data_IF_446149877813
#
_entry.id   IF_446149877813
#
_cell.length_a   1.000
_cell.length_b   1.000
_cell.length_c   1.000
_cell.angle_alpha   90.00
_cell.angle_beta   90.00
_cell.angle_gamma   90.00
#
_symmetry.space_group_name_H-M   'P 1'
#
loop_
_entity.id
_entity.type
_entity.pdbx_description
1 polymer ?
#
# COMPACT_ATOMS: atom_id res chain seq x y z
N UNK A 1 0.95 -10.27 -15.02
CA UNK A 1 0.14 -10.28 -13.99
C UNK A 1 0.39 -8.94 -12.71
N UNK A 2 -0.54 -8.26 -12.02
CA UNK A 2 0.49 -6.99 -11.37
C UNK A 2 1.11 -8.06 -10.25
N UNK A 3 0.88 -8.46 -9.76
CA UNK A 3 1.49 -9.48 -8.11
C UNK A 3 3.03 -10.04 -9.10
N UNK A 4 3.02 -10.34 -9.60
CA UNK A 4 4.00 -10.51 -9.98
C UNK A 4 5.25 -9.56 -10.21
N UNK A 5 5.02 -8.59 -11.02
CA UNK A 5 5.60 -7.43 -11.37
C UNK A 5 5.92 -6.24 -10.12
N UNK A 6 4.97 -6.56 -8.58
CA UNK A 6 5.33 -5.92 -7.54
C UNK A 6 6.15 -7.01 -6.53
N UNK A 7 6.04 -8.30 -7.21
CA UNK A 7 7.05 -9.29 -6.39
C UNK A 7 8.33 -9.05 -6.99
N UNK A 8 8.70 -9.04 -8.60
CA UNK A 8 9.98 -8.55 -8.94
C UNK A 8 10.47 -7.31 -8.93
N UNK A 9 9.75 -6.34 -8.56
CA UNK A 9 10.58 -4.72 -7.58
C UNK A 9 10.89 -5.28 -6.35
N UNK A 10 10.02 -5.83 -5.40
CA UNK A 10 10.43 -6.81 -4.22
C UNK A 10 11.89 -7.62 -3.74
N UNK A 11 12.07 -8.42 -4.92
CA UNK A 11 13.10 -9.41 -5.00
C UNK A 11 14.17 -8.51 -5.07
N UNK A 12 14.14 -7.69 -6.25
CA UNK A 12 15.19 -6.88 -6.80
C UNK A 12 15.57 -5.57 -6.00
N UNK A 13 14.70 -5.53 -4.91
CA UNK A 13 15.12 -4.12 -3.95
C UNK A 13 14.48 -4.10 -2.84
N UNK A 14 15.48 -4.37 -1.60
CA UNK A 14 15.18 -4.57 -0.14
C UNK A 14 14.03 -3.39 0.38
N UNK A 15 14.84 -1.62 -0.17
CA UNK A 15 14.44 -0.67 0.26
C UNK A 15 12.76 -0.67 -0.20
N UNK A 16 12.80 -1.12 -1.21
CA UNK A 16 11.59 -1.19 -1.89
C UNK A 16 10.50 -2.03 -1.47
N UNK A 17 11.16 -3.25 -0.67
CA UNK A 17 10.02 -4.09 -0.28
C UNK A 17 9.80 -3.48 1.27
N UNK A 18 11.21 -3.07 2.05
CA UNK A 18 10.96 -2.49 3.67
C UNK A 18 9.57 -1.48 3.45
N UNK A 19 9.83 -0.61 2.25
CA UNK A 19 8.84 0.47 2.36
C UNK A 19 7.41 0.15 1.83
N UNK A 20 7.10 -0.65 0.86
CA UNK A 20 5.85 -0.81 0.51
C UNK A 20 4.81 -1.71 0.66
N UNK A 21 6.26 -2.98 1.35
CA UNK A 21 5.30 -4.57 1.54
C UNK A 21 4.22 -4.26 2.39
N UNK A 22 3.67 -3.45 3.10
CA UNK A 22 2.65 -3.01 4.02
C UNK A 22 0.95 -2.64 3.21
N UNK A 23 1.60 -2.38 1.89
CA UNK A 23 0.26 -1.73 0.77
C UNK A 23 -0.27 -3.26 0.12
N UNK A 24 0.76 -4.66 0.22
CA UNK A 24 0.44 -5.75 -0.13
C UNK A 24 -0.46 -6.34 0.50
N UNK A 25 -2.00 -6.99 -0.18
CA UNK A 25 -3.08 -7.28 0.12
C UNK A 25 -3.12 -8.93 0.18
N UNK A 26 -1.87 -9.14 1.23
CA UNK A 26 -1.09 -10.79 0.93
C UNK A 26 -2.41 -12.26 0.95
N UNK A 27 -4.00 -11.44 1.81
CA UNK A 27 -5.30 -12.36 2.13
C UNK A 27 -5.47 -12.62 0.35
N UNK A 28 -5.67 -11.58 -0.29
CA UNK A 28 -5.92 -11.67 -1.78
C UNK A 28 -5.11 -12.10 -2.80
N UNK A 29 -3.85 -12.32 -2.14
CA UNK A 29 -2.87 -12.83 -3.20
C UNK A 29 -2.97 -14.38 -2.91
N UNK A 30 -3.16 -14.87 -1.45
CA UNK A 30 -3.04 -15.84 -0.97
C UNK A 30 -4.44 -16.96 -1.57
N UNK A 31 -5.66 -16.16 -1.41
CA UNK A 31 -7.07 -17.32 -2.14
C UNK A 31 -6.82 -17.20 -3.48
N UNK A 32 -6.31 -16.11 -4.29
CA UNK A 32 -5.90 -16.40 -5.62
C UNK A 32 -4.97 -16.85 -6.62
N UNK A 33 -3.49 -16.76 -5.85
CA UNK A 33 -2.35 -17.10 -6.54
C UNK A 33 -1.38 -17.69 -5.16
N UNK A 34 -1.99 -19.05 -5.02
CA UNK A 34 -1.05 -19.70 -3.83
C UNK A 34 0.44 -19.29 -3.58
N UNK A 35 0.73 -19.54 -5.46
CA UNK A 35 2.53 -19.74 -5.47
C UNK A 35 3.03 -18.53 -4.97
N UNK A 36 2.46 -17.73 -6.01
CA UNK A 36 2.83 -16.03 -5.72
C UNK A 36 3.01 -16.15 -4.28
N UNK A 37 2.01 -15.99 -3.38
CA UNK A 37 1.79 -15.45 -1.97
C UNK A 37 2.58 -16.53 -1.13
N UNK A 38 3.29 -17.58 -1.54
CA UNK A 38 4.32 -18.29 -1.00
C UNK A 38 5.84 -17.63 -0.96
N UNK A 39 6.28 -17.04 -2.57
CA UNK A 39 6.96 -16.41 -2.87
C UNK A 39 6.94 -14.98 -2.19
N UNK A 40 5.66 -14.31 -2.06
CA UNK A 40 6.15 -12.88 -1.02
C UNK A 40 6.63 -13.34 0.61
N UNK A 41 6.14 -14.30 0.66
CA UNK A 41 6.10 -14.46 2.26
C UNK A 41 8.10 -15.19 2.42
N UNK A 42 8.22 -16.00 0.97
CA UNK A 42 9.99 -16.28 1.21
C UNK A 42 10.74 -15.21 1.01
N UNK A 43 10.56 -14.20 0.13
CA UNK A 43 10.97 -12.75 -0.23
C UNK A 43 10.89 -11.96 0.81
N UNK A 44 9.94 -11.71 1.58
CA UNK A 44 10.18 -11.25 3.23
C UNK A 44 10.73 -11.42 4.19
N UNK A 45 10.67 -13.04 4.70
CA UNK A 45 11.93 -13.48 5.22
C UNK A 45 13.16 -13.85 4.86
N UNK A 46 13.82 -13.86 3.37
CA UNK A 46 14.63 -13.71 3.08
C UNK A 46 15.90 -12.24 3.49
N UNK A 47 15.02 -11.67 3.31
CA UNK A 47 15.37 -10.09 4.02
C UNK A 47 15.64 -9.65 5.32
N UNK A 48 14.66 -9.83 5.68
CA UNK A 48 14.73 -9.94 7.72
C UNK A 48 16.43 -11.19 7.79
N UNK A 49 16.03 -11.99 7.15
CA UNK A 49 17.73 -13.42 7.86
C UNK A 49 18.69 -12.60 6.75
N UNK A 50 18.71 -12.11 5.96
CA UNK A 50 20.01 -11.42 5.53
C UNK A 50 20.14 -10.10 5.21
N UNK A 51 20.51 -9.40 6.11
CA UNK A 51 20.33 -8.07 6.22
C UNK A 51 21.03 -7.42 5.52
N UNK A 52 22.31 -7.91 4.87
CA UNK A 52 23.31 -7.26 4.46
C UNK A 52 22.65 -6.80 2.80
N UNK A 53 22.08 -7.79 2.50
CA UNK A 53 21.43 -8.23 0.75
C UNK A 53 20.20 -7.25 0.56
N UNK A 54 20.75 -6.79 -0.75
CA UNK A 54 19.87 -6.01 -1.48
C UNK A 54 18.84 -6.05 -2.46
N UNK A 55 19.31 -7.43 -3.07
CA UNK A 55 18.72 -8.49 -4.18
C UNK A 55 18.39 -9.42 -3.92
N UNK A 56 17.85 -10.42 -4.50
CA UNK A 56 17.58 -12.14 -4.17
C UNK A 56 17.75 -12.25 -5.62
N UNK A 57 18.67 -13.18 -6.05
CA UNK A 57 19.24 -14.27 -7.32
C UNK A 57 18.15 -15.39 -7.47
N UNK A 58 17.85 -15.69 -8.22
CA UNK A 58 17.13 -17.10 -8.93
C UNK A 58 17.34 -18.10 -7.87
N UNK A 59 19.08 -18.57 -7.86
CA UNK A 59 19.19 -19.44 -6.88
C UNK A 59 19.19 -19.66 -5.58
N UNK A 60 19.04 -18.23 -4.90
CA UNK A 60 18.70 -18.52 -3.54
C UNK A 60 17.57 -17.78 -3.44
N UNK A 61 15.81 -17.68 -4.15
CA UNK A 61 14.77 -17.32 -4.31
C UNK A 61 14.73 -19.29 -3.80
N UNK A 62 15.06 -19.87 -5.17
CA UNK A 62 14.85 -21.65 -5.24
C UNK A 62 15.19 -21.96 -3.96
N UNK A 63 16.56 -21.76 -3.59
CA UNK A 63 16.93 -22.14 -2.37
C UNK A 63 16.24 -22.46 -1.02
N UNK A 64 15.85 -20.62 -0.61
CA UNK A 64 14.57 -20.24 0.26
C UNK A 64 13.57 -21.18 -0.22
N UNK A 65 12.72 -21.18 -0.94
CA UNK A 65 11.22 -22.19 -1.38
C UNK A 65 11.51 -23.19 -1.08
N UNK A 66 12.49 -24.33 -1.86
CA UNK A 66 13.21 -25.63 -1.14
C UNK A 66 12.71 -26.02 0.05
N UNK A 67 13.55 -25.18 1.12
CA UNK A 67 13.85 -25.30 2.43
C UNK A 67 12.41 -24.80 3.07
N UNK A 68 11.83 -23.66 2.53
CA UNK A 68 10.52 -23.72 3.21
C UNK A 68 9.29 -24.97 3.02
N UNK A 69 9.19 -25.24 1.95
CA UNK A 69 8.24 -26.40 1.10
C UNK A 69 8.89 -27.56 0.53
N UNK A 70 8.04 -28.57 0.94
CA UNK A 70 8.70 -29.88 0.55
C UNK A 70 7.63 -30.00 -1.37
N UNK A 71 8.23 -30.43 -2.18
CA UNK A 71 8.12 -29.76 -3.27
C UNK A 71 7.97 -31.36 -4.37
N UNK A 72 7.29 -31.98 -5.07
CA UNK A 72 7.76 -32.85 -5.88
C UNK A 72 8.38 -32.80 -6.91
N UNK A 73 8.76 -33.52 -8.06
CA UNK A 73 9.64 -32.84 -8.71
C UNK A 73 8.80 -32.56 -10.27
N UNK A 74 7.67 -32.70 -9.96
CA UNK A 74 6.73 -31.54 -10.94
C UNK A 74 6.46 -30.64 -10.92
N UNK A 75 6.40 -30.01 -9.74
CA UNK A 75 6.03 -28.84 -8.75
C UNK A 75 7.44 -28.37 -8.44
N UNK A 76 8.05 -28.79 -8.77
CA UNK A 76 9.78 -28.14 -8.65
C UNK A 76 9.80 -27.28 -9.82
N UNK A 77 9.59 -28.04 -11.25
CA UNK A 77 9.81 -27.18 -12.15
C UNK A 77 8.70 -26.20 -12.70
N UNK A 78 7.64 -26.39 -12.04
CA UNK A 78 6.38 -25.17 -12.19
C UNK A 78 6.72 -24.07 -11.60
N UNK A 79 7.58 -24.01 -10.43
CA UNK A 79 7.49 -23.31 -9.39
C UNK A 79 9.15 -22.74 -10.15
N UNK A 80 10.00 -23.19 -10.40
CA UNK A 80 11.59 -22.50 -11.36
C UNK A 80 10.89 -21.82 -12.45
N UNK A 81 9.40 -22.79 -13.28
CA UNK A 81 9.21 -22.01 -14.14
C UNK A 81 8.81 -20.31 -14.31
N UNK A 82 7.87 -20.72 -13.05
CA UNK A 82 7.05 -19.29 -12.45
C UNK A 82 8.07 -18.14 -11.50
N UNK A 83 9.30 -18.61 -11.30
CA UNK A 83 10.28 -17.41 -11.12
C UNK A 83 10.98 -17.18 -11.82
N UNK A 84 11.40 -17.72 -12.91
CA UNK A 84 11.89 -17.68 -14.35
C UNK A 84 11.18 -16.25 -15.07
N UNK A 85 9.84 -16.54 -15.13
CA UNK A 85 9.10 -16.01 -15.50
C UNK A 85 8.92 -14.20 -15.12
N UNK A 86 8.65 -14.54 -13.61
CA UNK A 86 8.68 -13.16 -12.43
C UNK A 86 10.10 -12.42 -12.62
N UNK A 87 11.89 -13.07 -12.90
CA UNK A 87 12.95 -12.39 -13.13
C UNK A 87 13.06 -12.04 -13.85
N UNK A 88 12.06 -12.31 -15.18
CA UNK A 88 12.92 -12.04 -16.91
C UNK A 88 11.92 -10.56 -17.04
N UNK A 89 10.82 -10.43 -15.96
CA UNK A 89 9.71 -9.64 -16.20
C UNK A 89 10.46 -7.95 -16.30
N UNK A 90 10.98 -7.30 -17.49
CA UNK A 90 11.26 -5.73 -17.46
C UNK A 90 10.19 -5.05 -16.65
N UNK A 91 11.02 -3.92 -16.06
CA UNK A 91 9.90 -2.82 -15.16
C UNK A 91 10.85 -1.64 -15.81
N UNK A 92 10.09 -0.71 -16.33
CA UNK A 92 10.96 0.40 -17.01
C UNK A 92 10.78 1.43 -16.19
N UNK A 93 9.89 1.70 -15.16
CA UNK A 93 10.34 2.53 -13.89
C UNK A 93 9.83 2.24 -12.71
N UNK A 94 10.67 2.38 -11.68
CA UNK A 94 10.13 2.35 -10.14
C UNK A 94 8.70 3.13 -9.61
N UNK A 95 8.66 4.15 -10.48
CA UNK A 95 7.61 5.36 -10.36
C UNK A 95 6.02 4.37 -10.91
N UNK A 96 6.34 3.37 -11.08
CA UNK A 96 5.03 2.55 -12.26
C UNK A 96 5.14 1.90 -10.64
N UNK A 97 5.43 1.56 -9.70
CA UNK A 97 5.63 0.84 -8.60
C UNK A 97 3.91 1.21 -7.74
N UNK A 98 3.88 2.21 -7.78
CA UNK A 98 2.67 3.02 -6.72
C UNK A 98 1.39 2.96 -7.59
N UNK A 99 1.49 2.86 -8.74
CA UNK A 99 0.49 2.65 -9.84
C UNK A 99 0.14 1.28 -9.55
N UNK A 100 1.22 0.30 -9.77
CA UNK A 100 0.92 -1.01 -9.42
C UNK A 100 0.40 -1.36 -8.33
N UNK A 101 1.16 -1.03 -7.42
CA UNK A 101 -0.01 -1.41 -6.00
C UNK A 101 -1.26 -0.58 -5.99
N UNK A 102 -1.61 0.65 -6.50
CA UNK A 102 -3.20 1.08 -6.47
C UNK A 102 -4.10 0.00 -7.01
N UNK A 103 -3.56 -0.58 -8.27
CA UNK A 103 -4.18 -1.05 -9.61
C UNK A 103 -4.54 -2.68 -8.55
N UNK A 104 -3.08 -2.93 -7.98
CA UNK A 104 -3.48 -4.15 -7.01
C UNK A 104 -4.64 -4.46 -5.59
N UNK A 105 -4.60 -3.30 -5.21
CA UNK A 105 -5.23 -2.83 -4.06
C UNK A 105 -6.72 -2.71 -4.70
N UNK A 106 -6.90 -2.07 -5.74
CA UNK A 106 -7.80 -1.89 -6.14
C UNK A 106 -9.14 -3.41 -6.52
N UNK A 107 -7.95 -4.08 -7.01
CA UNK A 107 -8.58 -5.74 -7.66
C UNK A 107 -8.83 -6.50 -6.10
N UNK A 108 -7.94 -6.59 -5.12
CA UNK A 108 -8.01 -6.57 -3.82
C UNK A 108 -9.70 -6.42 -3.29
N UNK A 109 -10.21 -5.24 -3.54
CA UNK A 109 -11.08 -4.31 -3.32
C UNK A 109 -12.53 -4.95 -3.72
N UNK A 110 -12.57 -4.92 -5.04
CA UNK A 110 -13.17 -5.37 -6.17
C UNK A 110 -13.83 -6.92 -5.81
N UNK A 111 -12.66 -7.66 -5.32
CA UNK A 111 -12.93 -9.12 -4.77
C UNK A 111 -13.96 -9.18 -3.41
N UNK A 112 -13.41 -8.25 -2.23
CA UNK A 112 -14.01 -8.58 -1.33
C UNK A 112 -15.03 -7.63 -1.54
N UNK A 113 -15.74 -6.77 -2.54
CA UNK A 113 -16.98 -6.04 -2.69
C UNK A 113 -18.22 -7.57 -3.20
N UNK A 114 -17.39 -8.19 -4.15
CA UNK A 114 -17.94 -8.79 -5.37
C UNK A 114 -18.24 -10.13 -4.20
N UNK A 115 -17.45 -10.75 -2.93
CA UNK A 115 -17.98 -11.52 -2.05
C UNK A 115 -19.02 -10.68 -0.85
N UNK A 116 -18.88 -9.98 -0.81
CA UNK A 116 -19.57 -9.42 0.28
C UNK A 116 -20.84 -9.30 -0.32
N UNK A 117 -21.25 -9.09 -2.04
CA UNK A 117 -22.44 -8.65 -2.46
C UNK A 117 -23.39 -10.15 -2.83
N UNK A 118 -22.31 -11.29 -2.65
CA UNK A 118 -23.02 -12.52 -2.68
C UNK A 118 -23.41 -12.81 -1.21
N UNK A 119 -22.65 -12.55 -0.26
CA UNK A 119 -23.21 -12.82 1.38
C UNK A 119 -24.69 -11.95 1.37
N UNK A 120 -24.42 -10.79 1.27
CA UNK A 120 -25.94 -10.29 0.78
C UNK A 120 -27.05 -10.80 0.08
N UNK A 121 -26.97 -11.26 -0.99
CA UNK A 121 -27.89 -11.89 -1.34
C UNK A 121 -28.22 -13.62 -0.87
N UNK A 122 -27.35 -13.85 -0.17
CA UNK A 122 -27.75 -15.04 0.37
C UNK A 122 -27.81 -15.35 1.86
N UNK A 123 -28.39 -13.53 2.51
CA UNK A 123 -29.21 -13.34 3.64
C UNK A 123 -28.09 -12.94 4.18
N UNK A 124 -27.00 -13.55 4.23
CA UNK A 124 -25.65 -13.57 5.49
C UNK A 124 -25.11 -11.93 6.25
N UNK A 125 -25.02 -11.26 4.89
CA UNK A 125 -24.39 -9.66 5.35
C UNK A 125 -25.86 -8.71 5.07
N UNK A 126 -25.62 -7.89 5.35
CA UNK A 126 -26.32 -6.48 5.02
C UNK A 126 -26.13 -5.68 4.15
N UNK A 127 -27.27 -4.78 3.60
CA UNK A 127 -26.83 -3.80 2.22
C UNK A 127 -26.15 -2.76 2.60
N UNK A 128 -26.48 -2.38 3.75
CA UNK A 128 -25.11 -1.41 4.25
C UNK A 128 -23.98 -1.66 4.68
N UNK A 129 -23.56 -2.87 5.06
CA UNK A 129 -21.97 -3.13 4.81
C UNK A 129 -21.44 -3.25 3.17
N UNK A 130 -22.69 -3.45 2.62
CA UNK A 130 -22.22 -3.04 0.75
C UNK A 130 -22.11 -1.60 0.52
N UNK A 131 -22.53 -1.06 1.70
CA UNK A 131 -22.41 0.30 0.88
C UNK A 131 -21.19 1.23 1.59
N UNK A 132 -21.00 0.74 2.69
CA UNK A 132 -19.88 0.97 3.67
C UNK A 132 -18.67 0.66 2.95
N UNK A 133 -18.55 -0.21 2.24
CA UNK A 133 -17.32 -0.88 1.80
C UNK A 133 -16.89 -0.38 -0.01
N UNK A 134 -18.06 0.06 -0.54
CA UNK A 134 -17.93 1.01 -1.81
C UNK A 134 -17.44 2.41 -1.71
N UNK A 135 -17.78 2.80 -0.26
CA UNK A 135 -17.37 4.20 0.12
C UNK A 135 -15.71 4.38 0.36
N UNK A 136 -15.37 3.54 0.80
CA UNK A 136 -14.03 2.85 1.21
C UNK A 136 -13.33 3.01 0.09
N UNK A 137 -13.84 2.69 -1.26
CA UNK A 137 -13.08 2.63 -2.74
C UNK A 137 -12.76 3.68 -3.26
N UNK A 138 -13.53 4.42 -3.05
CA UNK A 138 -13.55 5.94 -3.51
C UNK A 138 -12.50 6.89 -2.50
N UNK A 139 -11.78 6.44 -1.94
CA UNK A 139 -10.81 7.06 -0.76
C UNK A 139 -9.05 6.74 -0.56
N UNK A 140 -9.31 5.33 -1.11
CA UNK A 140 -8.11 3.99 -0.87
C UNK A 140 -6.82 4.58 -2.05
N UNK A 141 -6.48 5.51 -3.09
CA UNK A 141 -5.38 5.28 -3.34
C UNK A 141 -4.08 5.72 -2.62
N UNK A 142 -2.89 4.70 -2.73
CA UNK A 142 -1.65 4.96 -2.41
C UNK A 142 -1.13 6.74 -2.85
N UNK A 143 -1.26 7.81 -2.02
CA UNK A 143 -0.77 9.02 -2.65
C UNK A 143 0.84 9.01 -2.28
N UNK A 144 1.52 9.54 -3.08
CA UNK A 144 2.90 9.43 -2.99
C UNK A 144 3.54 10.66 -1.85
N UNK A 145 3.11 11.22 -1.79
CA UNK A 145 3.03 12.41 -0.18
C UNK A 145 2.71 11.45 1.24
N UNK A 146 2.02 10.20 1.26
CA UNK A 146 2.21 9.76 2.07
C UNK A 146 3.26 8.69 2.16
N UNK A 147 4.09 8.24 1.31
CA UNK A 147 5.74 7.59 1.54
C UNK A 147 6.45 8.69 2.05
N UNK A 148 6.11 9.96 1.89
CA UNK A 148 7.87 10.85 2.05
C UNK A 148 7.47 11.39 3.49
N UNK A 149 5.86 11.50 4.05
CA UNK A 149 5.92 12.45 5.12
C UNK A 149 6.02 11.66 6.80
N UNK A 150 6.24 10.39 6.43
CA UNK A 150 6.98 9.50 7.47
C UNK A 150 8.77 9.93 7.84
N UNK A 151 9.44 10.98 6.80
CA UNK A 151 10.52 11.13 7.51
C UNK A 151 10.96 12.54 7.50
N UNK A 152 9.86 13.20 7.31
CA UNK A 152 9.92 14.73 7.63
C UNK A 152 10.18 14.76 8.90
N UNK A 153 11.07 15.60 9.37
CA UNK A 153 10.75 15.60 11.27
C UNK A 153 10.40 16.82 11.66
N UNK A 154 9.14 16.37 12.36
CA UNK A 154 7.92 17.35 12.91
C UNK A 154 8.52 18.58 13.29
N UNK A 155 10.00 18.79 13.67
CA UNK A 155 10.48 20.18 13.80
C UNK A 155 10.53 21.36 12.54
N UNK A 156 10.94 20.76 11.27
CA UNK A 156 10.85 20.95 9.86
C UNK A 156 9.74 21.74 9.79
N UNK A 157 8.48 20.50 9.94
CA UNK A 157 7.15 20.73 9.43
C UNK A 157 6.88 21.71 10.11
N UNK A 158 6.56 22.42 11.46
CA UNK A 158 6.42 22.97 12.46
C UNK A 158 6.99 24.87 12.08
N UNK A 159 8.38 24.46 11.95
CA UNK A 159 9.45 25.55 11.45
C UNK A 159 8.68 26.27 10.24
N UNK A 160 8.09 25.56 9.09
CA UNK A 160 7.92 25.93 7.57
C UNK A 160 6.57 26.88 7.85
N UNK A 161 5.72 25.88 8.83
CA UNK A 161 4.73 26.61 8.94
C UNK A 161 4.11 27.71 9.55
N UNK A 162 5.83 28.30 10.56
CA UNK A 162 5.45 29.33 10.99
C UNK A 162 5.65 30.66 10.53
N UNK A 163 6.46 30.61 9.22
CA UNK A 163 6.87 31.66 8.18
C UNK A 163 5.81 31.95 7.42
N UNK A 164 4.80 31.17 6.82
CA UNK A 164 3.69 32.30 6.01
C UNK A 164 2.73 33.07 6.74
N UNK A 165 3.56 34.14 6.01
CA UNK A 165 2.18 35.22 6.40
C UNK A 165 0.46 34.55 5.90
N UNK A 166 -0.15 34.10 6.60
CA UNK A 166 -1.80 33.94 6.41
C UNK A 166 -2.56 34.96 6.47
N UNK A 167 -3.68 35.12 6.01
CA UNK A 167 -4.95 36.00 5.91
C UNK A 167 -4.90 35.92 7.60
N UNK A 168 -4.93 37.54 7.92
CA UNK A 168 -5.09 37.95 9.68
C UNK A 168 -6.78 38.12 9.98
N UNK A 169 -6.92 37.75 10.76
CA UNK A 169 -8.34 38.17 11.19
C UNK A 169 -8.66 39.31 11.56
N UNK A 170 -9.91 39.99 11.02
CA UNK A 170 -9.82 41.13 11.18
C UNK A 170 -10.19 41.38 12.98
N UNK A 171 -11.03 40.72 13.97
CA UNK A 171 -10.79 40.54 15.07
C UNK A 171 -9.40 40.09 15.91
N UNK A 172 -8.88 40.92 16.57
CA UNK A 172 -7.38 40.53 17.56
C UNK A 172 -7.11 39.37 18.28
N UNK A 173 -8.33 39.03 18.97
CA UNK A 173 -8.47 38.16 19.91
C UNK A 173 -8.85 36.80 19.12
N UNK A 174 -9.32 36.58 17.74
CA UNK A 174 -8.99 35.34 17.19
C UNK A 174 -7.75 35.40 16.42
N UNK A 175 -6.76 36.38 16.28
CA UNK A 175 -5.41 36.10 15.78
C UNK A 175 -4.96 35.34 16.87
N UNK A 176 -5.09 35.83 18.12
CA UNK A 176 -4.73 34.83 19.43
C UNK A 176 -4.73 33.85 19.43
N UNK A 177 -5.79 33.56 19.30
CA UNK A 177 -6.74 32.27 19.95
C UNK A 177 -6.22 30.91 18.87
N UNK A 178 -6.62 31.68 17.70
CA UNK A 178 -6.19 30.72 16.29
C UNK A 178 -5.40 30.66 15.26
N UNK A 179 -4.54 31.89 15.11
CA UNK A 179 -3.39 32.50 14.68
C UNK A 179 -4.25 32.79 13.62
N UNK A 180 -3.24 32.75 12.04
CA UNK A 180 -3.85 33.72 10.85
C UNK A 180 -4.22 32.31 10.10
N UNK A 181 -5.41 32.36 9.43
CA UNK A 181 -5.51 31.81 8.31
C UNK A 181 -5.21 31.48 6.76
N UNK A 182 -4.55 30.22 7.04
CA UNK A 182 -3.65 29.75 5.84
C UNK A 182 -4.28 29.04 4.72
N UNK A 183 -3.38 28.38 3.80
CA UNK A 183 -4.17 27.94 2.47
C UNK A 183 -4.80 26.22 2.67
N UNK A 184 -5.56 26.11 2.86
CA UNK A 184 -6.29 24.51 3.29
C UNK A 184 -7.02 25.06 4.96
N UNK A 185 -6.68 25.61 5.32
CA UNK A 185 -7.49 25.95 7.08
C UNK A 185 -8.96 26.42 6.00
N UNK A 186 -9.98 25.50 6.94
CA UNK A 186 -11.30 25.42 6.99
C UNK A 186 -12.03 26.04 8.51
N UNK A 187 -12.86 26.67 8.45
CA UNK A 187 -13.21 27.27 9.61
C UNK A 187 -14.87 27.69 9.68
N UNK A 188 -15.86 27.53 10.19
CA UNK A 188 -17.20 27.68 10.86
C UNK A 188 -17.26 28.64 11.92
N UNK A 189 -17.62 29.62 11.26
CA UNK A 189 -18.17 30.74 12.43
C UNK A 189 -19.60 30.72 12.49
N UNK A 190 -20.16 30.49 13.62
CA UNK A 190 -21.67 30.39 14.49
C UNK A 190 -21.87 31.45 14.91
N UNK A 191 -22.67 32.54 15.08
CA UNK A 191 -23.08 33.13 15.68
C UNK A 191 -24.81 33.38 15.79
N UNK A 192 -25.11 33.18 17.29
CA UNK A 192 -26.53 33.41 17.39
C UNK A 192 -27.42 34.53 16.83
N UNK A 193 -28.51 34.39 16.41
CA UNK A 193 -28.94 35.62 15.34
C UNK A 193 -29.88 36.20 16.34
N UNK A 194 -29.84 35.93 17.65
CA UNK A 194 -30.34 37.25 18.73
C UNK A 194 -29.39 37.76 19.27
N UNK A 195 -28.38 38.93 19.00
CA UNK A 195 -27.73 39.94 19.60
C UNK A 195 -27.87 41.12 18.95
#
# INVERSE_FOLDING_TARGET
MVEELILKLFIDNRDVLTKYYKYVKLNYIKNNYTDIYKLFIITSKYYTKYTDKYSITKEELLTEYNVNYYLEDSERNEIESLIDRIINKTIENEASLIELLNEHKRRALAGDIAKLALDVEEGKAKTSDLIDKFSDFEHQDIEEDEAEAVDMDLSELYNSQIGEPGLRWRLSWLNKSLGSLRTGDFGFIFASPET
#
